data_IF_005976902043
#
_entry.id   IF_005976902043
#
_cell.length_a   1.000
_cell.length_b   1.000
_cell.length_c   1.000
_cell.angle_alpha   90.00
_cell.angle_beta   90.00
_cell.angle_gamma   90.00
#
_symmetry.space_group_name_H-M   'P 1'
#
loop_
_entity.id
_entity.type
_entity.pdbx_description
1 polymer ?
#
# COMPACT_ATOMS: atom_id res chain seq x y z
N UNK A 1 -71.86 -22.62 15.86
CA UNK A 1 -70.50 -23.66 15.22
C UNK A 1 -69.35 -22.73 14.64
N UNK A 2 -68.53 -22.66 15.64
CA UNK A 2 -67.00 -21.64 15.00
C UNK A 2 -66.28 -22.79 14.48
N UNK A 3 -65.79 -22.68 13.37
CA UNK A 3 -65.13 -23.46 12.90
C UNK A 3 -63.46 -22.67 12.94
N UNK A 4 -62.74 -23.69 13.86
CA UNK A 4 -61.10 -23.50 14.11
C UNK A 4 -60.22 -24.04 13.08
N UNK A 5 -59.53 -22.60 12.77
CA UNK A 5 -58.40 -23.51 11.30
C UNK A 5 -57.37 -23.06 11.98
N UNK A 6 -57.10 -24.41 12.31
CA UNK A 6 -55.31 -24.25 12.71
C UNK A 6 -54.38 -24.11 11.86
N UNK A 7 -53.90 -23.06 11.55
CA UNK A 7 -52.71 -22.45 10.66
C UNK A 7 -51.69 -23.52 11.30
N UNK A 8 -51.07 -24.53 10.67
CA UNK A 8 -49.82 -25.18 11.47
C UNK A 8 -48.84 -24.44 10.33
N UNK A 9 -48.34 -23.57 11.37
CA UNK A 9 -46.69 -22.56 10.43
C UNK A 9 -45.44 -23.79 11.06
N UNK A 10 -45.06 -24.43 9.59
CA UNK A 10 -44.08 -24.97 9.45
C UNK A 10 -42.56 -24.46 9.14
N UNK A 11 -42.09 -23.96 10.90
CA UNK A 11 -40.82 -23.54 10.63
C UNK A 11 -39.62 -24.17 10.43
N UNK A 12 -39.65 -23.97 9.07
CA UNK A 12 -38.46 -24.62 8.10
C UNK A 12 -37.27 -23.88 8.51
N UNK A 13 -36.35 -24.03 10.00
CA UNK A 13 -35.41 -23.74 10.12
C UNK A 13 -34.03 -24.23 9.23
N UNK A 14 -33.86 -23.49 8.33
CA UNK A 14 -32.89 -23.62 7.65
C UNK A 14 -31.63 -23.57 8.19
N UNK A 15 -31.08 -25.11 8.58
CA UNK A 15 -29.48 -25.15 8.70
C UNK A 15 -28.97 -24.78 7.62
N UNK A 16 -28.66 -23.37 7.49
CA UNK A 16 -27.21 -23.21 6.80
C UNK A 16 -26.09 -23.85 7.15
N UNK A 17 -26.10 -24.86 6.48
CA UNK A 17 -24.77 -25.78 6.27
C UNK A 17 -23.96 -24.81 5.64
N UNK A 18 -22.75 -24.33 6.24
CA UNK A 18 -21.44 -23.65 5.66
C UNK A 18 -20.96 -24.79 4.58
N UNK A 19 -21.64 -25.12 3.72
CA UNK A 19 -20.85 -26.29 2.73
C UNK A 19 -19.93 -25.52 1.75
N UNK A 20 -18.59 -26.44 2.24
CA UNK A 20 -17.69 -25.68 1.11
C UNK A 20 -16.97 -26.37 -0.02
N UNK A 21 -16.97 -25.98 -0.95
CA UNK A 21 -16.80 -26.19 -2.33
C UNK A 21 -15.78 -27.79 -2.32
N UNK A 22 -15.52 -27.98 -0.96
CA UNK A 22 -14.53 -29.64 -1.26
C UNK A 22 -16.13 -30.67 -1.35
N UNK A 23 -16.86 -30.41 -0.59
CA UNK A 23 -18.50 -31.02 -0.41
C UNK A 23 -19.21 -31.33 -1.91
N UNK A 24 -18.41 -30.72 -2.78
CA UNK A 24 -19.59 -30.61 -3.93
C UNK A 24 -19.67 -32.53 -4.52
N UNK A 25 -20.56 -32.74 -4.84
CA UNK A 25 -20.83 -33.85 -5.34
C UNK A 25 -20.65 -34.18 -7.18
N UNK A 26 -20.83 -32.84 -7.59
CA UNK A 26 -20.53 -32.53 -8.96
C UNK A 26 -20.60 -31.64 -9.75
N UNK A 27 -19.60 -31.65 -10.68
CA UNK A 27 -19.57 -30.52 -11.35
C UNK A 27 -19.58 -29.30 -11.13
N UNK A 28 -20.84 -29.53 -11.97
CA UNK A 28 -22.26 -28.29 -11.86
C UNK A 28 -22.06 -27.93 -10.42
N UNK A 29 -22.06 -28.58 -9.37
CA UNK A 29 -22.68 -28.06 -7.94
C UNK A 29 -21.10 -27.47 -7.72
N UNK A 30 -19.81 -27.87 -7.71
CA UNK A 30 -18.79 -26.90 -7.88
C UNK A 30 -18.83 -25.50 -8.39
N UNK A 31 -19.56 -25.13 -9.58
CA UNK A 31 -19.36 -24.52 -10.34
C UNK A 31 -20.06 -23.24 -9.95
N UNK A 32 -21.24 -23.58 -8.98
CA UNK A 32 -22.27 -22.62 -8.29
C UNK A 32 -21.96 -22.30 -7.11
N UNK A 33 -21.26 -23.49 -6.29
CA UNK A 33 -20.66 -23.31 -5.14
C UNK A 33 -19.18 -21.90 -5.38
N UNK A 34 -18.88 -22.35 -6.06
CA UNK A 34 -17.71 -21.27 -6.59
C UNK A 34 -17.66 -19.69 -6.96
N UNK A 35 -18.88 -20.02 -7.71
CA UNK A 35 -19.99 -18.67 -8.31
C UNK A 35 -20.49 -17.82 -6.98
N UNK A 36 -21.06 -18.82 -6.10
CA UNK A 36 -21.74 -18.23 -4.91
C UNK A 36 -20.52 -18.05 -3.71
N UNK A 37 -19.51 -18.19 -4.04
CA UNK A 37 -18.61 -18.23 -2.99
C UNK A 37 -17.67 -16.68 -2.95
N UNK A 38 -17.64 -16.61 -4.91
CA UNK A 38 -17.39 -15.21 -4.81
C UNK A 38 -18.21 -14.17 -5.12
N UNK A 39 -19.26 -14.64 -5.18
CA UNK A 39 -20.46 -13.45 -4.86
C UNK A 39 -20.45 -12.77 -3.22
N UNK A 40 -20.63 -14.19 -2.61
CA UNK A 40 -20.35 -13.82 -1.50
C UNK A 40 -19.18 -13.13 -1.05
N UNK A 41 -17.89 -13.01 -1.41
CA UNK A 41 -16.81 -12.69 -1.45
C UNK A 41 -16.98 -10.80 -1.80
N UNK A 42 -17.42 -11.15 -2.96
CA UNK A 42 -18.01 -9.37 -3.53
C UNK A 42 -18.76 -8.87 -2.57
N UNK A 43 -20.24 -9.81 -2.15
CA UNK A 43 -20.97 -8.94 -1.03
C UNK A 43 -20.41 -9.02 0.39
N UNK A 44 -19.31 -9.36 0.78
CA UNK A 44 -19.20 -9.53 2.03
C UNK A 44 -17.71 -8.21 2.47
N UNK A 45 -17.82 -7.92 1.65
CA UNK A 45 -16.81 -6.68 0.99
C UNK A 45 -17.93 -5.13 1.54
N UNK A 46 -19.31 -5.18 1.66
CA UNK A 46 -19.86 -4.50 1.80
C UNK A 46 -20.79 -4.59 3.80
N UNK A 47 -20.72 -5.87 3.88
CA UNK A 47 -21.89 -5.87 5.31
C UNK A 47 -20.73 -6.67 6.15
N UNK A 48 -19.73 -6.85 6.11
CA UNK A 48 -18.73 -6.97 7.65
C UNK A 48 -17.44 -6.79 7.18
N UNK A 49 -17.17 -4.93 7.34
CA UNK A 49 -16.30 -4.33 7.39
C UNK A 49 -15.53 -5.02 8.85
N UNK A 50 -14.55 -5.70 8.74
CA UNK A 50 -13.45 -5.78 9.73
C UNK A 50 -12.98 -4.64 10.26
N UNK A 51 -13.34 -4.46 11.48
CA UNK A 51 -12.49 -3.21 12.19
C UNK A 51 -11.17 -3.46 13.30
N UNK A 52 -10.22 -2.90 12.07
CA UNK A 52 -8.80 -2.78 12.62
C UNK A 52 -8.73 -3.23 14.07
N UNK A 53 -7.78 -4.13 14.75
CA UNK A 53 -7.34 -4.32 16.33
C UNK A 53 -6.97 -2.94 16.17
N UNK A 54 -7.79 -1.78 17.72
CA UNK A 54 -7.00 -0.57 18.31
C UNK A 54 -5.68 -0.67 18.65
N UNK A 55 -4.98 0.14 18.42
CA UNK A 55 -3.83 0.48 19.19
C UNK A 55 -3.90 0.84 20.50
N UNK A 56 -3.21 0.06 21.40
CA UNK A 56 -3.41 0.50 23.02
C UNK A 56 -3.29 1.95 22.91
N UNK A 57 -3.40 2.59 23.88
CA UNK A 57 -3.19 3.99 24.15
C UNK A 57 -1.78 3.87 24.96
N UNK A 58 -1.00 4.46 24.86
CA UNK A 58 0.15 4.96 24.92
C UNK A 58 0.55 6.68 25.43
N UNK A 59 0.98 6.91 26.79
CA UNK A 59 1.34 8.11 27.17
C UNK A 59 2.62 8.48 27.01
N UNK A 60 3.19 9.16 26.89
CA UNK A 60 4.23 9.78 26.62
C UNK A 60 5.39 9.52 28.04
N UNK A 61 4.88 9.66 28.84
CA UNK A 61 5.60 9.11 30.16
C UNK A 61 5.74 7.81 30.14
N UNK A 62 5.03 7.06 29.35
CA UNK A 62 4.93 5.48 29.66
C UNK A 62 6.51 4.67 28.65
N UNK A 63 7.00 5.80 28.00
CA UNK A 63 7.33 5.42 26.97
C UNK A 63 9.11 5.09 27.34
N UNK A 64 10.15 4.24 27.46
CA UNK A 64 11.59 4.61 27.97
C UNK A 64 12.04 5.06 27.25
N UNK A 65 12.59 4.86 26.20
CA UNK A 65 13.18 4.58 24.65
C UNK A 65 12.32 4.54 23.55
N UNK A 66 12.27 5.65 22.67
CA UNK A 66 11.97 5.17 21.15
C UNK A 66 12.81 5.57 19.70
N UNK A 67 12.71 5.37 18.93
CA UNK A 67 13.15 5.37 17.67
C UNK A 67 12.10 5.56 16.54
N UNK A 68 12.21 6.74 15.68
CA UNK A 68 11.77 6.28 14.36
C UNK A 68 12.52 6.17 13.40
N UNK A 69 11.91 5.18 12.66
CA UNK A 69 12.79 5.05 11.09
C UNK A 69 11.72 4.59 10.18
N UNK A 70 12.69 5.57 8.85
CA UNK A 70 12.21 5.57 7.63
C UNK A 70 12.71 3.79 6.89
N UNK A 71 11.97 3.10 6.13
CA UNK A 71 12.20 2.13 5.29
C UNK A 71 11.53 1.83 4.29
N UNK A 72 12.79 1.38 3.44
CA UNK A 72 12.48 0.98 1.83
C UNK A 72 12.02 -0.26 1.68
N UNK A 73 11.11 -0.31 0.92
CA UNK A 73 10.11 -1.86 0.54
C UNK A 73 10.44 -1.61 -0.63
N UNK A 74 11.65 -3.18 -0.89
CA UNK A 74 11.33 -3.55 -2.22
C UNK A 74 10.46 -4.41 -2.66
N UNK A 75 9.33 -4.13 -3.50
CA UNK A 75 8.57 -5.34 -3.84
C UNK A 75 9.11 -6.57 -4.90
N UNK A 76 10.30 -6.39 -5.59
CA UNK A 76 11.37 -7.44 -6.23
C UNK A 76 11.23 -8.64 -5.80
N UNK A 77 11.46 -7.79 -4.23
CA UNK A 77 11.73 -9.30 -3.34
C UNK A 77 10.58 -10.35 -3.30
N UNK A 78 11.04 -11.55 -3.23
CA UNK A 78 10.44 -12.69 -3.27
C UNK A 78 9.30 -12.67 -1.43
N UNK A 79 9.83 -11.83 -0.43
CA UNK A 79 8.94 -12.00 0.51
C UNK A 79 8.32 -10.86 0.31
N UNK A 80 8.07 -9.50 -0.22
CA UNK A 80 7.47 -9.12 -0.31
C UNK A 80 6.38 -8.70 -1.67
N UNK A 81 6.90 -9.54 -2.77
CA UNK A 81 5.74 -10.21 -3.69
C UNK A 81 4.34 -10.23 -2.81
N UNK A 82 3.94 -10.30 -2.49
CA UNK A 82 2.36 -9.95 -1.64
C UNK A 82 1.78 -8.70 -2.06
N UNK A 83 2.31 -7.60 -1.56
CA UNK A 83 2.12 -6.41 -1.82
C UNK A 83 2.06 -6.04 -3.54
N UNK A 84 2.80 -6.58 -3.96
CA UNK A 84 2.63 -6.24 -5.33
C UNK A 84 1.71 -6.65 -6.05
N UNK A 85 1.33 -7.58 -6.22
CA UNK A 85 0.49 -8.94 -6.52
C UNK A 85 -0.85 -8.65 -6.59
N UNK A 86 -1.11 -7.91 -8.01
CA UNK A 86 -2.73 -7.96 -8.66
C UNK A 86 -3.13 -8.71 -9.15
N UNK A 87 -4.38 -9.58 -8.70
CA UNK A 87 -5.32 -10.27 -9.68
C UNK A 87 -6.75 -9.57 -9.11
N UNK A 88 -7.19 -8.71 -10.18
CA UNK A 88 -8.53 -8.50 -10.18
C UNK A 88 -9.64 -9.28 -9.95
N UNK A 89 -9.48 -10.30 -11.27
CA UNK A 89 -10.42 -10.95 -11.72
C UNK A 89 -10.38 -12.04 -10.95
N UNK A 90 -9.93 -12.25 -10.07
CA UNK A 90 -10.02 -13.71 -9.20
C UNK A 90 -10.12 -15.16 -9.37
N UNK A 91 -9.60 -15.47 -10.78
CA UNK A 91 -9.55 -16.35 -11.51
C UNK A 91 -9.57 -17.89 -11.15
N UNK A 92 -8.64 -17.94 -10.16
CA UNK A 92 -8.08 -18.79 -9.07
C UNK A 92 -8.15 -18.84 -8.12
N UNK A 93 -8.39 -17.56 -7.28
CA UNK A 93 -8.64 -17.44 -6.01
C UNK A 93 -9.41 -16.32 -5.53
N UNK A 94 -9.15 -16.01 -4.53
CA UNK A 94 -9.89 -14.37 -4.00
C UNK A 94 -9.37 -13.25 -4.23
N UNK A 95 -10.28 -12.38 -5.44
CA UNK A 95 -9.74 -11.16 -6.11
C UNK A 95 -8.37 -10.23 -5.37
N UNK A 96 -7.52 -10.13 -5.16
CA UNK A 96 -6.84 -9.31 -4.37
C UNK A 96 -5.67 -8.01 -5.81
N UNK A 97 -5.56 -7.13 -4.80
CA UNK A 97 -5.17 -6.18 -5.07
C UNK A 97 -3.91 -5.56 -5.04
N UNK A 98 -3.04 -4.64 -5.93
CA UNK A 98 -1.47 -4.62 -5.47
C UNK A 98 -1.90 -3.74 -4.31
N UNK A 99 -0.48 -3.34 -2.93
CA UNK A 99 -1.13 -2.52 -2.15
C UNK A 99 -0.96 -1.15 -2.79
N UNK A 100 -0.36 -0.87 -3.65
CA UNK A 100 -0.05 0.69 -4.56
C UNK A 100 -1.32 1.04 -4.67
N UNK A 101 -2.74 0.24 -5.77
CA UNK A 101 -3.37 0.26 -6.26
C UNK A 101 -4.15 0.39 -5.21
N UNK A 102 -4.27 -0.28 -3.95
CA UNK A 102 -5.66 -0.30 -3.37
C UNK A 102 -5.28 1.16 -1.93
N UNK A 103 -4.04 1.48 -2.05
CA UNK A 103 -4.07 2.80 -1.68
C UNK A 103 -4.41 4.00 -2.73
N UNK A 104 -3.99 4.06 -3.33
CA UNK A 104 -4.41 5.03 -4.48
C UNK A 104 -5.77 4.97 -5.08
N UNK A 105 -6.56 3.88 -5.03
CA UNK A 105 -7.89 3.94 -4.88
C UNK A 105 -8.38 4.46 -3.73
N UNK A 106 -7.87 4.27 -2.59
CA UNK A 106 -8.69 4.27 -1.40
C UNK A 106 -8.19 6.54 -1.38
N UNK A 107 -7.50 7.31 -1.91
CA UNK A 107 -6.81 8.52 -2.11
C UNK A 107 -8.00 9.12 -2.96
N UNK A 108 -8.37 8.61 -3.89
CA UNK A 108 -9.13 8.97 -5.42
C UNK A 108 -10.10 9.24 -4.95
N UNK A 109 -10.52 8.30 -4.26
CA UNK A 109 -12.68 7.99 -4.08
C UNK A 109 -12.65 8.87 -2.53
N UNK A 110 -11.43 9.25 -1.73
CA UNK A 110 -11.52 10.34 -0.41
C UNK A 110 -11.98 9.09 0.39
N UNK A 111 -11.74 7.87 0.70
CA UNK A 111 -12.01 6.87 1.83
C UNK A 111 -10.92 7.19 2.37
N UNK A 112 -9.20 7.49 2.03
CA UNK A 112 -8.41 7.63 2.74
C UNK A 112 -8.37 9.41 2.63
N UNK A 113 -8.68 9.77 3.55
CA UNK A 113 -8.76 11.38 3.82
C UNK A 113 -7.21 12.03 4.07
N UNK A 114 -6.30 11.42 4.85
CA UNK A 114 -5.54 11.86 5.06
C UNK A 114 -4.02 11.01 4.49
N UNK A 115 -3.84 12.14 3.07
CA UNK A 115 -3.15 12.28 2.39
C UNK A 115 -2.00 13.73 1.97
N UNK A 116 -0.90 13.52 1.99
CA UNK A 116 0.14 14.04 1.76
C UNK A 116 1.30 14.33 0.84
N UNK A 117 2.04 15.05 0.69
CA UNK A 117 2.90 15.44 -0.40
C UNK A 117 4.03 15.11 0.19
N UNK A 118 4.70 15.14 1.28
CA UNK A 118 5.91 14.71 2.52
C UNK A 118 5.93 13.79 3.69
N UNK A 119 6.29 12.99 3.87
CA UNK A 119 6.98 12.69 5.27
C UNK A 119 7.01 13.03 6.74
N UNK A 120 6.49 14.64 6.35
CA UNK A 120 6.58 15.10 7.48
C UNK A 120 4.70 15.58 7.86
N UNK A 121 3.62 15.11 6.86
CA UNK A 121 2.84 15.44 6.86
C UNK A 121 2.01 16.61 7.04
N UNK A 122 2.70 17.19 6.45
CA UNK A 122 2.49 19.17 6.75
C UNK A 122 1.26 19.59 5.27
N UNK A 123 2.07 19.03 4.03
CA UNK A 123 1.00 19.47 2.95
C UNK A 123 0.26 18.23 2.98
N UNK A 124 -1.20 19.03 2.76
CA UNK A 124 -2.39 17.47 2.16
C UNK A 124 -2.51 17.76 0.63
N UNK A 125 -2.57 16.74 0.63
CA UNK A 125 -2.94 16.74 -1.48
C UNK A 125 -4.41 16.47 -1.52
N UNK A 126 -5.53 17.09 -2.34
CA UNK A 126 -6.54 16.38 -3.20
C UNK A 126 -6.43 15.44 -3.85
N UNK A 127 -7.56 14.51 -4.04
CA UNK A 127 -7.25 13.78 -5.10
C UNK A 127 -7.31 13.78 -6.95
N UNK A 128 -7.32 15.58 -6.70
CA UNK A 128 -7.31 16.52 -8.60
C UNK A 128 -5.46 16.40 -8.26
N UNK A 129 -4.94 16.73 -7.16
CA UNK A 129 -3.52 17.15 -6.85
C UNK A 129 -2.93 15.76 -7.12
N UNK A 130 -3.48 14.40 -6.39
CA UNK A 130 -2.90 13.24 -6.42
C UNK A 130 -2.46 12.68 -8.76
N UNK A 131 -4.21 13.01 -8.26
CA UNK A 131 -3.87 12.95 -10.54
C UNK A 131 -3.30 13.38 -10.97
N UNK A 132 -2.69 14.46 -10.74
CA UNK A 132 -2.23 15.54 -11.56
C UNK A 132 -0.77 14.94 -11.31
N UNK A 133 -0.55 14.67 -10.17
CA UNK A 133 1.06 14.21 -9.85
C UNK A 133 1.55 12.95 -10.91
N UNK A 134 0.08 12.06 -10.73
CA UNK A 134 0.76 10.76 -11.45
C UNK A 134 0.87 11.06 -13.04
N UNK A 135 -0.06 11.61 -13.05
CA UNK A 135 -0.56 11.99 -14.85
C UNK A 135 0.70 12.87 -15.71
N UNK A 136 1.63 12.94 -16.76
CA UNK A 136 1.81 14.52 -17.52
C UNK A 136 1.63 14.08 -18.91
N UNK A 137 1.15 15.21 -19.03
CA UNK A 137 0.31 15.81 -20.04
C UNK A 137 1.84 16.12 -21.20
N UNK A 138 1.99 15.48 -22.39
CA UNK A 138 2.96 15.62 -23.24
C UNK A 138 2.29 16.39 -24.76
N UNK A 139 2.85 17.54 -25.43
CA UNK A 139 2.95 17.41 -26.66
C UNK A 139 3.64 16.32 -27.61
N UNK A 140 2.99 16.01 -28.77
CA UNK A 140 4.22 15.43 -29.95
C UNK A 140 4.98 15.98 -30.59
N UNK A 141 6.21 15.60 -31.00
CA UNK A 141 6.81 16.71 -31.94
C UNK A 141 6.12 17.18 -32.74
N UNK A 142 5.43 16.83 -33.56
CA UNK A 142 4.66 17.39 -34.92
C UNK A 142 3.76 18.33 -33.93
N UNK A 143 2.74 18.41 -32.68
CA UNK A 143 2.78 19.37 -32.12
C UNK A 143 3.33 20.60 -31.79
N UNK A 144 4.58 20.33 -31.51
CA UNK A 144 5.86 21.23 -31.24
C UNK A 144 5.94 22.00 -32.42
N UNK A 145 6.06 21.36 -33.42
CA UNK A 145 6.57 21.65 -34.27
C UNK A 145 5.21 22.60 -34.96
N UNK A 146 4.13 22.62 -35.35
CA UNK A 146 3.22 23.07 -35.57
C UNK A 146 3.54 24.87 -34.41
N UNK A 147 3.73 24.86 -33.06
CA UNK A 147 3.83 25.91 -32.15
C UNK A 147 4.88 26.21 -32.85
N UNK A 148 5.81 26.31 -33.19
CA UNK A 148 7.07 26.92 -33.34
C UNK A 148 7.27 27.62 -34.44
N UNK A 149 5.78 27.08 -35.95
CA UNK A 149 5.32 27.63 -36.99
C UNK A 149 4.63 28.67 -36.69
N UNK A 150 4.20 29.34 -35.26
CA UNK A 150 3.68 30.20 -35.01
C UNK A 150 1.82 30.20 -35.20
N UNK A 151 1.52 28.80 -35.69
CA UNK A 151 0.50 28.35 -35.80
C UNK A 151 -0.34 27.68 -34.38
N UNK A 152 -1.32 28.01 -34.19
CA UNK A 152 -2.10 27.40 -32.66
C UNK A 152 -2.92 26.23 -32.73
N UNK A 153 -2.78 25.51 -32.22
CA UNK A 153 -2.99 23.93 -32.17
C UNK A 153 -4.85 24.12 -32.05
N UNK A 154 -5.25 23.30 -33.30
CA UNK A 154 -6.79 23.56 -32.92
C UNK A 154 -7.10 21.99 -31.74
N UNK A 155 -8.49 22.15 -31.36
CA UNK A 155 -8.98 21.14 -29.99
C UNK A 155 -8.80 19.23 -30.85
N UNK A 156 -9.15 19.65 -32.04
CA UNK A 156 -8.97 18.02 -32.19
C UNK A 156 -7.25 17.97 -32.49
N UNK A 157 -6.70 18.93 -33.02
CA UNK A 157 -4.87 18.52 -33.01
C UNK A 157 -4.68 18.14 -31.63
N UNK A 158 -4.71 18.80 -30.91
CA UNK A 158 -4.25 19.06 -29.10
C UNK A 158 -4.92 17.66 -29.13
N UNK A 159 -5.85 16.83 -28.77
CA UNK A 159 -6.62 15.54 -28.36
C UNK A 159 -5.56 14.48 -29.25
N UNK A 160 -5.18 14.99 -30.44
CA UNK A 160 -4.28 13.61 -31.10
C UNK A 160 -3.16 13.87 -31.38
N UNK A 161 -2.35 15.05 -31.25
CA UNK A 161 -0.93 15.30 -30.94
C UNK A 161 -0.58 15.28 -29.38
N UNK A 162 -1.12 15.05 -27.74
CA UNK A 162 -1.55 14.91 -27.07
C UNK A 162 -0.81 14.08 -26.08
N UNK A 163 0.32 13.61 -25.82
CA UNK A 163 0.55 12.28 -25.28
C UNK A 163 -0.02 12.26 -23.75
N UNK A 164 -0.69 11.41 -22.82
CA UNK A 164 -0.86 11.45 -21.19
C UNK A 164 0.16 9.98 -21.04
N UNK A 165 1.05 10.58 -20.35
CA UNK A 165 1.80 9.66 -19.75
C UNK A 165 1.47 9.48 -18.28
N UNK A 166 0.85 8.56 -17.84
CA UNK A 166 0.50 8.01 -16.22
C UNK A 166 1.99 6.78 -15.35
N UNK A 167 1.93 6.96 -14.76
CA UNK A 167 2.63 6.48 -13.81
C UNK A 167 1.66 5.33 -13.19
N UNK A 168 1.45 3.84 -13.94
CA UNK A 168 0.78 2.69 -13.74
C UNK A 168 1.42 1.55 -12.62
N UNK A 169 0.64 0.77 -11.64
CA UNK A 169 0.75 0.50 -11.02
C UNK A 169 1.80 -0.80 -11.49
N UNK A 170 2.18 -1.03 -12.19
CA UNK A 170 3.82 -1.88 -13.00
C UNK A 170 4.87 -1.62 -12.59
N UNK A 171 4.82 0.07 -12.78
CA UNK A 171 5.72 0.93 -12.58
C UNK A 171 6.25 1.59 -11.07
N UNK A 172 5.11 0.80 -10.14
CA UNK A 172 5.77 1.12 -8.90
C UNK A 172 6.12 -0.26 -8.21
N UNK A 173 7.31 -0.01 -8.04
CA UNK A 173 7.92 -1.35 -7.23
C UNK A 173 8.76 -1.04 -5.34
N UNK A 174 8.58 0.19 -5.57
CA UNK A 174 8.99 0.86 -4.27
C UNK A 174 7.93 1.24 -3.36
N UNK A 175 7.81 0.55 -2.01
CA UNK A 175 7.35 1.30 -0.93
C UNK A 175 8.12 1.85 0.13
N UNK A 176 7.45 3.19 0.65
CA UNK A 176 8.41 3.49 1.99
C UNK A 176 7.36 2.97 3.05
N UNK A 177 7.64 2.96 3.72
CA UNK A 177 7.20 3.00 5.62
C UNK A 177 7.98 3.50 6.83
N UNK A 178 7.08 4.77 7.53
CA UNK A 178 7.75 4.81 8.48
C UNK A 178 6.98 4.66 9.74
N UNK A 179 7.82 4.83 10.76
CA UNK A 179 7.46 3.65 12.09
C UNK A 179 8.13 4.60 12.94
N UNK A 180 7.79 3.78 14.00
CA UNK A 180 8.29 4.12 15.66
C UNK A 180 8.08 2.74 15.89
N UNK A 181 9.63 2.61 16.31
CA UNK A 181 10.02 1.57 17.75
C UNK A 181 10.12 2.04 19.13
N UNK A 182 9.33 1.68 19.88
CA UNK A 182 9.33 2.25 21.31
C UNK A 182 9.38 1.21 22.13
N UNK A 183 9.64 0.94 23.60
CA UNK A 183 9.41 0.22 24.58
C UNK A 183 8.97 0.94 25.69
N UNK A 184 7.40 0.52 25.85
CA UNK A 184 6.67 0.96 26.60
C UNK A 184 7.06 0.49 27.91
N UNK A 185 7.32 0.79 29.46
CA UNK A 185 7.23 1.05 30.93
C UNK A 185 6.38 -0.29 31.21
N UNK A 186 4.91 0.17 31.09
CA UNK A 186 4.07 -0.76 31.77
C UNK A 186 4.38 -2.29 31.42
N UNK A 187 4.66 -2.75 30.61
CA UNK A 187 4.85 -4.35 30.16
C UNK A 187 6.20 -4.32 29.90
N UNK A 188 7.70 -3.41 30.00
CA UNK A 188 8.52 -3.64 29.43
C UNK A 188 8.83 -4.48 27.91
N UNK A 189 7.81 -4.31 26.41
CA UNK A 189 7.99 -4.74 25.53
C UNK A 189 8.23 -3.95 24.76
N UNK A 190 9.44 -3.93 23.77
CA UNK A 190 9.20 -3.77 22.13
C UNK A 190 8.34 -3.71 21.26
N UNK A 191 7.79 -2.71 21.02
CA UNK A 191 6.80 -2.27 19.97
C UNK A 191 7.18 -1.60 18.61
N UNK A 192 6.46 -1.70 17.75
CA UNK A 192 6.37 -1.22 16.79
C UNK A 192 5.00 -0.47 16.29
N UNK A 193 5.11 0.55 15.72
CA UNK A 193 3.78 1.26 15.43
C UNK A 193 4.05 2.07 13.80
N UNK A 194 3.30 1.50 13.04
CA UNK A 194 3.78 2.29 11.36
C UNK A 194 2.44 3.30 11.65
N UNK A 195 3.21 4.69 11.09
CA UNK A 195 2.92 5.79 10.99
C UNK A 195 2.72 6.71 9.59
N UNK A 196 3.65 6.26 8.92
CA UNK A 196 3.23 6.74 7.49
C UNK A 196 3.76 5.15 5.77
N UNK A 197 2.99 5.75 5.09
CA UNK A 197 3.61 4.65 4.01
C UNK A 197 3.14 5.38 2.80
N UNK A 198 4.50 5.33 1.63
CA UNK A 198 4.51 5.88 0.75
C UNK A 198 4.43 5.35 -0.52
N UNK A 199 4.10 5.54 -1.86
CA UNK A 199 4.53 4.74 -2.73
C UNK A 199 5.78 5.31 -3.42
N UNK A 200 6.59 4.50 -4.15
CA UNK A 200 7.39 5.59 -4.70
C UNK A 200 7.46 5.01 -6.88
N UNK A 201 7.74 5.85 -7.46
CA UNK A 201 7.65 5.70 -8.75
C UNK A 201 8.00 6.66 -9.58
N UNK A 202 8.70 6.35 -10.76
CA UNK A 202 8.84 7.23 -11.82
C UNK A 202 8.35 8.50 -12.11
N UNK A 203 8.78 9.56 -12.05
CA UNK A 203 7.97 10.83 -12.40
C UNK A 203 7.64 10.88 -13.77
N UNK A 204 6.38 11.50 -13.54
CA UNK A 204 6.14 10.84 -15.46
C UNK A 204 6.65 12.18 -16.22
N UNK A 205 6.62 12.83 -15.64
CA UNK A 205 7.19 14.46 -16.05
C UNK A 205 8.30 14.65 -16.93
N UNK A 206 9.14 13.29 -16.16
CA UNK A 206 10.98 13.46 -16.69
C UNK A 206 10.77 11.89 -17.34
N UNK A 207 9.82 10.80 -17.42
CA UNK A 207 10.03 9.93 -18.01
C UNK A 207 9.88 10.00 -19.29
N UNK A 208 11.15 9.14 -20.16
CA UNK A 208 10.91 9.05 -21.32
C UNK A 208 11.71 10.61 -22.25
N UNK A 209 11.92 11.39 -21.54
CA UNK A 209 12.48 12.87 -22.17
C UNK A 209 13.78 12.15 -22.91
N UNK A 210 14.13 12.85 -23.76
CA UNK A 210 15.48 12.76 -24.16
C UNK A 210 15.72 14.16 -24.82
N UNK A 211 17.28 14.42 -24.68
CA UNK A 211 18.00 15.43 -24.08
C UNK A 211 18.84 15.94 -25.44
N UNK A 212 19.16 17.08 -26.15
CA UNK A 212 19.44 17.26 -26.83
C UNK A 212 20.31 16.99 -27.80
N UNK A 213 21.11 15.85 -26.93
CA UNK A 213 22.38 14.84 -27.12
C UNK A 213 21.94 13.56 -27.40
N UNK A 214 20.24 13.57 -27.36
CA UNK A 214 19.71 11.56 -27.59
C UNK A 214 19.82 10.94 -26.77
N UNK A 215 20.45 11.45 -25.64
CA UNK A 215 20.49 10.24 -24.10
C UNK A 215 19.27 10.62 -23.46
N UNK A 216 18.70 9.56 -22.79
CA UNK A 216 17.90 9.70 -21.57
C UNK A 216 18.09 11.53 -20.86
N UNK A 217 17.53 11.67 -20.29
CA UNK A 217 17.48 13.17 -19.50
C UNK A 217 18.02 12.38 -18.21
N UNK A 218 19.00 13.23 -17.52
CA UNK A 218 19.69 13.24 -16.41
C UNK A 218 18.00 12.95 -15.08
N UNK A 219 18.12 11.88 -14.62
CA UNK A 219 16.77 11.38 -13.56
C UNK A 219 15.65 10.93 -14.28
N UNK A 220 15.60 10.83 -15.33
CA UNK A 220 14.41 9.72 -16.18
C UNK A 220 13.98 8.72 -15.71
N UNK A 221 14.67 8.21 -14.86
CA UNK A 221 14.21 6.77 -14.33
C UNK A 221 14.59 7.27 -12.82
N UNK A 222 15.07 7.96 -12.21
CA UNK A 222 14.47 8.68 -10.91
C UNK A 222 13.12 8.69 -10.53
N UNK A 223 13.47 7.56 -8.99
CA UNK A 223 11.87 7.41 -8.53
C UNK A 223 11.67 8.21 -7.43
N UNK A 224 10.61 9.32 -7.88
CA UNK A 224 10.09 10.09 -6.32
C UNK A 224 8.68 9.76 -5.61
N UNK A 225 8.83 9.95 -4.34
CA UNK A 225 7.66 9.83 -3.65
C UNK A 225 6.19 10.77 -3.98
N UNK A 226 5.60 9.33 -4.51
CA UNK A 226 4.04 9.70 -5.67
C UNK A 226 3.54 10.29 -4.53
N UNK A 227 3.10 10.14 -3.57
CA UNK A 227 2.32 10.48 -1.89
C UNK A 227 2.64 9.71 -1.08
N UNK A 228 2.34 10.59 0.26
CA UNK A 228 2.64 9.66 1.41
C UNK A 228 0.90 9.76 1.96
N UNK A 229 0.66 8.73 2.68
CA UNK A 229 -0.25 8.31 3.65
C UNK A 229 -0.33 8.25 5.10
N UNK A 230 -0.96 9.10 5.71
CA UNK A 230 -0.80 8.59 7.39
C UNK A 230 -1.29 7.19 7.76
N UNK A 231 -0.96 6.25 8.10
CA UNK A 231 -0.96 4.86 8.13
C UNK A 231 -2.27 5.14 8.83
N UNK A 232 -3.01 5.28 9.95
CA UNK A 232 -3.83 4.80 10.55
C UNK A 232 -5.03 5.06 9.82
N UNK A 233 -5.26 6.40 9.10
CA UNK A 233 -6.08 6.79 8.35
C UNK A 233 -6.51 5.62 7.00
N UNK A 234 -5.64 4.84 6.93
CA UNK A 234 -5.80 3.58 6.07
C UNK A 234 -5.95 2.65 6.57
N UNK A 235 -6.19 2.30 7.74
CA UNK A 235 -6.26 0.97 8.50
C UNK A 235 -7.59 0.41 8.09
N UNK A 236 -8.66 1.08 8.40
CA UNK A 236 -9.84 0.78 7.55
C UNK A 236 -10.17 -0.48 6.45
N UNK A 237 -8.92 -0.18 5.60
CA UNK A 237 -9.02 -0.14 4.28
C UNK A 237 -7.98 -1.31 3.98
N UNK A 238 -7.23 -1.39 4.76
CA UNK A 238 -5.94 -2.44 4.65
C UNK A 238 -6.50 -3.44 5.28
N UNK A 239 -7.42 -3.72 6.16
CA UNK A 239 -7.52 -4.80 6.91
C UNK A 239 -9.00 -5.20 6.51
N UNK A 240 -9.59 -4.59 5.59
CA UNK A 240 -10.75 -4.95 4.57
C UNK A 240 -9.97 -5.64 3.47
N UNK A 241 -9.00 -5.89 2.96
CA UNK A 241 -8.27 -5.92 1.47
C UNK A 241 -7.39 -6.71 2.05
N UNK A 242 -7.21 -8.41 1.56
CA UNK A 242 -6.13 -9.13 1.73
C UNK A 242 -5.10 -9.68 0.75
N UNK A 243 -4.10 -10.32 1.34
CA UNK A 243 -2.99 -10.26 0.44
C UNK A 243 -2.53 -11.79 -0.08
N UNK A 244 -2.09 -11.86 -1.51
CA UNK A 244 -2.26 -12.95 -1.84
C UNK A 244 -1.14 -13.75 -0.83
N UNK A 245 -1.67 -14.70 -0.64
CA UNK A 245 -0.79 -15.98 0.46
C UNK A 245 -0.53 -17.18 0.10
N UNK A 246 0.59 -17.46 -0.99
CA UNK A 246 0.74 -18.17 -1.63
C UNK A 246 1.51 -19.17 -1.09
N UNK A 247 1.54 -19.50 0.75
CA UNK A 247 2.13 -20.70 1.47
C UNK A 247 0.56 -21.46 2.04
N UNK A 248 -0.58 -20.52 2.26
CA UNK A 248 -1.30 -21.24 2.50
C UNK A 248 -3.03 -20.69 2.23
N UNK A 249 -3.71 -20.88 1.08
CA UNK A 249 -4.50 -20.21 0.21
C UNK A 249 -5.88 -20.38 1.40
N UNK A 250 -6.11 -20.46 2.67
CA UNK A 250 -6.93 -21.05 3.38
C UNK A 250 -7.30 -19.88 4.68
N UNK A 251 -5.78 -19.44 4.69
CA UNK A 251 -5.50 -18.01 5.74
C UNK A 251 -5.46 -16.84 5.28
N UNK A 252 -6.70 -16.10 5.13
CA UNK A 252 -6.87 -14.86 4.47
C UNK A 252 -5.65 -13.81 6.03
N UNK A 253 -4.73 -13.48 5.19
CA UNK A 253 -3.91 -12.45 5.87
C UNK A 253 -4.36 -11.06 5.30
N UNK A 254 -4.55 -9.61 5.62
CA UNK A 254 -4.59 -8.72 5.65
C UNK A 254 -3.29 -7.71 5.36
N UNK A 255 -3.75 -6.85 4.50
CA UNK A 255 -2.25 -5.96 4.28
C UNK A 255 -1.89 -5.17 5.83
N UNK A 256 -3.10 -4.80 6.78
CA UNK A 256 -2.61 -4.35 8.08
C UNK A 256 -2.44 -5.14 9.31
N UNK A 257 -2.43 -6.48 8.89
CA UNK A 257 -1.82 -7.72 9.72
C UNK A 257 -0.40 -7.99 9.29
N UNK A 258 -0.01 -7.76 8.06
CA UNK A 258 1.27 -7.86 7.26
C UNK A 258 2.24 -6.93 7.58
N UNK A 259 2.19 -5.17 7.47
CA UNK A 259 2.73 -4.07 8.01
C UNK A 259 2.70 -4.08 9.70
N UNK A 260 1.54 -4.69 10.33
CA UNK A 260 1.74 -4.33 11.99
C UNK A 260 2.73 -5.77 12.58
N UNK A 261 2.66 -6.54 11.72
CA UNK A 261 3.44 -7.65 12.33
C UNK A 261 4.61 -7.79 11.18
N UNK A 262 4.86 -6.99 11.17
CA UNK A 262 6.35 -6.27 10.15
C UNK A 262 6.89 -8.17 9.04
N UNK A 263 6.22 -8.90 8.45
CA UNK A 263 5.92 -9.58 8.01
C UNK A 263 6.65 -8.45 6.26
N UNK A 264 7.72 -8.27 6.31
CA UNK A 264 8.51 -7.98 4.85
C UNK A 264 9.70 -7.48 5.29
N UNK A 265 10.29 -7.54 3.88
CA UNK A 265 11.60 -7.50 4.04
C UNK A 265 12.07 -5.91 3.73
N UNK A 266 12.90 -5.00 4.38
CA UNK A 266 13.06 -3.70 4.54
C UNK A 266 14.53 -3.06 4.51
N UNK A 267 15.09 -2.00 3.99
CA UNK A 267 15.58 -1.65 3.95
C UNK A 267 15.81 0.07 5.20
N UNK A 268 16.40 0.16 6.06
CA UNK A 268 16.40 2.01 6.72
C UNK A 268 17.14 2.88 5.86
N UNK A 269 16.87 3.89 5.67
CA UNK A 269 17.21 4.65 4.58
C UNK A 269 17.56 6.07 5.73
N UNK A 270 17.29 6.02 6.93
CA UNK A 270 16.72 7.73 7.48
C UNK A 270 16.53 6.44 9.16
N UNK A 271 16.89 7.35 10.15
CA UNK A 271 16.73 7.11 11.63
C UNK A 271 16.57 8.53 12.36
N UNK A 272 15.92 8.61 13.47
CA UNK A 272 16.06 9.31 14.11
C UNK A 272 17.10 9.66 14.87
N UNK A 273 17.92 8.18 15.57
CA UNK A 273 19.13 8.15 15.72
C UNK A 273 20.62 8.26 14.83
N UNK A 274 20.54 8.49 13.59
CA UNK A 274 21.25 9.04 12.89
C UNK A 274 22.07 10.41 13.16
N UNK A 275 22.84 10.78 12.03
CA UNK A 275 23.56 12.50 12.10
C UNK A 275 22.73 13.76 11.67
N UNK A 276 21.58 13.65 12.40
CA UNK A 276 20.61 14.82 12.07
C UNK A 276 19.34 13.95 11.25
N UNK A 277 18.35 15.19 10.78
CA UNK A 277 17.65 14.69 9.50
C UNK A 277 17.75 14.43 8.33
N UNK A 278 19.21 13.71 7.95
CA UNK A 278 19.42 13.46 6.71
C UNK A 278 19.37 11.92 6.38
N UNK A 279 19.13 11.69 5.38
CA UNK A 279 19.30 10.17 5.26
C UNK A 279 20.19 9.47 5.27
N UNK A 280 20.56 8.08 5.40
CA UNK A 280 21.88 7.33 5.16
C UNK A 280 22.70 7.92 3.90
N UNK A 281 21.93 8.02 2.58
CA UNK A 281 22.35 8.54 1.03
C UNK A 281 23.62 9.71 1.90
N UNK A 282 22.47 10.86 2.46
CA UNK A 282 23.34 12.27 2.60
C UNK A 282 24.89 12.19 3.03
N UNK A 283 25.00 11.12 3.90
CA UNK A 283 26.08 11.01 4.69
C UNK A 283 27.15 10.24 4.70
N UNK A 284 26.48 9.18 3.43
CA UNK A 284 27.67 8.02 2.96
C UNK A 284 27.17 7.87 1.62
N UNK A 285 27.64 9.11 1.04
CA UNK A 285 26.94 9.29 -0.39
C UNK A 285 27.23 8.46 -1.54
N UNK A 286 28.58 8.02 -1.52
CA UNK A 286 29.52 7.10 -2.16
C UNK A 286 29.31 5.75 -2.50
N UNK A 287 29.31 4.96 -1.61
CA UNK A 287 29.28 3.66 -1.36
C UNK A 287 27.72 2.83 -0.68
N UNK A 288 27.25 1.78 -1.69
CA UNK A 288 26.14 1.21 -1.16
C UNK A 288 26.30 0.29 -0.18
N UNK A 289 27.70 -0.37 -0.30
CA UNK A 289 28.05 -1.64 0.94
C UNK A 289 27.66 -1.12 2.31
N UNK A 290 28.58 0.27 2.24
CA UNK A 290 28.35 0.97 3.34
C UNK A 290 27.10 1.82 4.02
N UNK A 291 25.90 1.71 2.91
CA UNK A 291 24.64 2.60 3.05
C UNK A 291 24.26 0.91 4.18
N UNK A 292 24.14 -0.27 3.19
CA UNK A 292 23.57 -1.18 3.62
C UNK A 292 24.40 -1.30 5.06
N UNK A 293 25.22 -1.55 5.51
CA UNK A 293 26.45 -1.86 6.64
C UNK A 293 25.48 -0.93 7.52
N UNK A 294 25.36 0.59 7.43
CA UNK A 294 24.59 1.37 7.99
C UNK A 294 23.31 1.12 8.30
N UNK A 295 22.59 0.81 7.55
CA UNK A 295 21.05 -0.03 7.84
C UNK A 295 20.80 -0.99 8.90
N UNK A 296 22.03 -1.94 8.67
CA UNK A 296 22.51 -2.58 9.65
C UNK A 296 22.75 -2.91 11.03
N UNK A 297 23.63 -1.45 11.14
CA UNK A 297 24.06 -1.29 12.51
C UNK A 297 22.82 -0.33 12.61
N UNK A 298 22.16 0.03 12.12
CA UNK A 298 20.39 0.61 12.71
C UNK A 298 19.28 -0.92 13.59
N UNK A 299 19.33 -1.21 12.95
CA UNK A 299 18.60 -2.45 12.95
C UNK A 299 19.24 -3.23 14.30
N UNK A 300 20.37 -3.19 14.48
CA UNK A 300 21.18 -4.03 15.61
C UNK A 300 20.97 -3.04 16.92
N UNK A 301 21.15 -2.00 17.14
CA UNK A 301 20.35 -0.80 17.79
C UNK A 301 19.26 -0.62 18.41
N UNK A 302 18.33 -1.09 17.16
CA UNK A 302 17.02 -0.76 17.80
C UNK A 302 16.87 -2.72 18.93
N UNK A 303 17.57 -3.67 18.11
CA UNK A 303 17.54 -4.76 19.22
C UNK A 303 18.02 -4.88 20.56
N UNK A 304 19.63 -4.10 20.48
CA UNK A 304 20.08 -3.13 21.89
C UNK A 304 19.16 -2.98 23.19
N UNK A 305 18.47 -1.77 21.86
CA UNK A 305 17.35 -1.01 23.13
C UNK A 305 16.57 -2.12 24.06
N UNK A 306 16.18 -3.23 23.17
CA UNK A 306 15.61 -4.49 24.02
C UNK A 306 16.39 -4.96 24.79
N UNK A 307 17.44 -5.82 24.56
CA UNK A 307 18.22 -6.10 25.22
C UNK A 307 18.56 -5.08 26.56
N UNK A 308 18.62 -3.85 26.07
CA UNK A 308 19.02 -3.06 27.38
C UNK A 308 17.91 -2.95 28.79
N UNK A 309 16.94 -3.47 28.75
CA UNK A 309 15.60 -3.37 29.35
C UNK A 309 15.73 -4.63 30.21
N UNK A 310 16.65 -5.99 29.77
CA UNK A 310 16.54 -7.22 30.28
C UNK A 310 17.95 -7.02 31.57
N UNK A 311 18.70 -5.89 30.97
CA UNK A 311 19.83 -5.60 32.47
C UNK A 311 19.70 -5.23 33.50
N UNK A 312 18.40 -4.60 33.66
CA UNK A 312 18.07 -3.77 35.16
C UNK A 312 17.30 -4.58 35.75
#
# INVERSE_FOLDING_TARGET
MKKYISTLLVLVSGFAFSQTILNAASPEEFRQMRAESMRKAGDTVISNKVKPLEYGFVDEKDIYKSMFVWEIIDMNDKINQPFYYDNPDGLLSTSTRSLYQLLLDGALKGDIKEVYDDENFVTRLTPEAIQKRLESVRLDEEAIDILNSGRTLTEDEKKRLTDIIRTTTDKVKVLKVMGMWFIDKRDGQMKYRPLGIAAMGPDPTSVGRIGPDGQPLAGADELIDLFWIYYPSARDILANNYVFNRKNSSADLSFDDIINARRFSSIIYKSSAGLGDGTIKDYIPKNADEQLEESDRIKAQILEMENDMWNY
#
